data_IF_793712496297
#
_entry.id   IF_793712496297
#
_cell.length_a   1.000
_cell.length_b   1.000
_cell.length_c   1.000
_cell.angle_alpha   90.00
_cell.angle_beta   90.00
_cell.angle_gamma   90.00
#
_symmetry.space_group_name_H-M   'P 1'
#
loop_
_entity.id
_entity.type
_entity.pdbx_description
1 polymer ?
#
# COMPACT_ATOMS: atom_id res chain seq x y z
N UNK A 1 -21.40 24.76 15.89
CA UNK A 1 -20.19 24.08 16.11
C UNK A 1 -19.99 22.77 14.86
N UNK A 2 -18.82 22.95 14.13
CA UNK A 2 -18.67 21.40 12.86
C UNK A 2 -18.93 20.44 13.74
N UNK A 3 -19.44 19.46 12.80
CA UNK A 3 -20.02 17.57 12.91
C UNK A 3 -18.90 17.20 13.28
N UNK A 4 -17.40 17.90 12.91
CA UNK A 4 -16.38 16.87 13.13
C UNK A 4 -15.24 17.44 13.86
N UNK A 5 -15.77 18.71 14.75
CA UNK A 5 -14.91 19.51 15.78
C UNK A 5 -13.92 18.64 16.99
N UNK A 6 -14.59 17.29 17.07
CA UNK A 6 -13.92 16.35 18.53
C UNK A 6 -13.03 15.63 17.09
N UNK A 7 -12.58 15.83 15.75
CA UNK A 7 -11.79 14.65 15.04
C UNK A 7 -10.62 14.86 15.23
N UNK A 8 -9.77 13.66 16.03
CA UNK A 8 -8.43 13.14 16.10
C UNK A 8 -8.07 11.82 15.37
N UNK A 9 -6.98 11.84 14.39
CA UNK A 9 -6.53 11.09 13.92
C UNK A 9 -4.56 10.82 14.37
N UNK A 10 -4.10 9.81 14.34
CA UNK A 10 -2.46 9.61 14.51
C UNK A 10 -2.04 9.99 12.70
N UNK A 11 -1.15 11.01 12.86
CA UNK A 11 -1.07 11.76 11.45
C UNK A 11 -0.30 10.47 10.80
N UNK A 12 0.49 9.98 11.20
CA UNK A 12 1.61 8.88 10.53
C UNK A 12 0.81 8.10 9.85
N UNK A 13 -0.30 7.65 9.93
CA UNK A 13 -1.37 6.67 9.18
C UNK A 13 -1.71 7.67 8.14
N UNK A 14 -1.72 9.10 7.78
CA UNK A 14 -2.23 9.40 6.48
C UNK A 14 -0.72 9.39 5.19
N UNK A 15 0.15 9.35 5.53
CA UNK A 15 0.66 9.20 4.38
C UNK A 15 1.07 7.78 3.51
N UNK A 16 0.29 6.42 4.91
CA UNK A 16 0.66 5.13 4.41
C UNK A 16 -0.78 4.73 3.71
N UNK A 17 -1.57 5.76 3.40
CA UNK A 17 -2.89 5.74 2.94
C UNK A 17 -2.77 6.62 1.50
N UNK A 18 -2.41 7.61 2.11
CA UNK A 18 -2.13 8.43 0.59
C UNK A 18 -1.81 7.98 -0.57
N UNK A 19 -1.19 6.82 -0.50
CA UNK A 19 -0.88 6.15 -2.16
C UNK A 19 -2.35 5.53 -2.78
N UNK A 20 -3.21 6.23 -1.80
CA UNK A 20 -4.32 4.89 -2.54
C UNK A 20 -5.37 5.85 -3.07
N UNK A 21 -5.04 7.29 -2.90
CA UNK A 21 -5.99 8.63 -2.79
C UNK A 21 -6.14 8.56 -4.55
N UNK A 22 -7.15 8.65 -4.77
CA UNK A 22 -7.42 8.89 -6.58
C UNK A 22 -6.83 10.53 -7.01
N UNK A 23 -6.50 10.74 -7.98
CA UNK A 23 -6.18 11.89 -8.91
C UNK A 23 -6.53 12.28 -9.72
N UNK A 24 -7.45 13.66 -9.81
CA UNK A 24 -7.93 14.08 -10.64
C UNK A 24 -8.99 13.84 -11.09
N UNK A 25 -9.75 12.45 -10.35
CA UNK A 25 -10.63 11.53 -10.36
C UNK A 25 -12.09 12.31 -10.53
N UNK A 26 -13.26 11.89 -11.56
CA UNK A 26 -13.97 12.59 -12.05
C UNK A 26 -14.96 12.70 -10.77
N UNK A 27 -14.97 10.95 -10.17
CA UNK A 27 -15.41 10.60 -8.93
C UNK A 27 -14.64 11.91 -7.52
N UNK A 28 -15.11 12.82 -7.63
CA UNK A 28 -14.38 13.91 -6.63
C UNK A 28 -13.85 13.29 -5.42
N UNK A 29 -15.20 12.12 -4.64
CA UNK A 29 -14.73 11.64 -3.30
C UNK A 29 -13.91 10.95 -3.12
N UNK A 30 -13.21 10.46 -4.30
CA UNK A 30 -11.90 9.69 -4.20
C UNK A 30 -11.12 10.40 -4.05
N UNK A 31 -10.63 11.21 -4.63
CA UNK A 31 -9.51 12.39 -3.70
C UNK A 31 -9.05 12.52 -3.08
N UNK A 32 -9.96 11.90 -2.08
CA UNK A 32 -9.86 11.98 -1.10
C UNK A 32 -9.87 11.07 0.21
N UNK A 33 -9.53 11.61 1.40
CA UNK A 33 -9.81 9.88 2.74
C UNK A 33 -11.25 9.49 3.06
N UNK A 34 -11.38 9.21 3.28
CA UNK A 34 -12.61 8.23 4.37
C UNK A 34 -12.33 8.02 5.58
N UNK A 35 -12.80 8.28 6.71
CA UNK A 35 -12.75 8.42 7.94
C UNK A 35 -13.79 7.87 8.85
N UNK A 36 -13.93 6.58 9.13
CA UNK A 36 -15.25 6.12 9.63
C UNK A 36 -15.22 5.42 11.32
N UNK A 37 -16.20 5.93 12.40
CA UNK A 37 -15.70 5.19 13.80
C UNK A 37 -15.87 4.12 13.40
N UNK A 38 -14.68 3.33 14.54
CA UNK A 38 -15.14 1.81 14.18
C UNK A 38 -15.59 1.62 15.65
N UNK A 39 -16.20 -0.03 15.50
CA UNK A 39 -17.14 -0.51 16.53
C UNK A 39 -16.40 -0.71 17.82
N UNK A 40 -14.97 -1.19 17.48
CA UNK A 40 -13.85 -1.12 18.77
C UNK A 40 -12.72 -0.54 19.20
N UNK A 41 -13.98 0.50 18.96
CA UNK A 41 -12.91 1.98 19.53
C UNK A 41 -11.70 2.33 18.36
N UNK A 42 -11.44 3.63 18.43
CA UNK A 42 -10.99 4.12 17.22
C UNK A 42 -11.87 4.90 15.61
N UNK A 43 -10.53 4.69 14.95
CA UNK A 43 -11.59 4.68 13.48
C UNK A 43 -10.73 3.89 12.40
N UNK A 44 -11.40 3.83 11.23
CA UNK A 44 -10.53 3.27 10.30
C UNK A 44 -10.42 4.35 9.27
N UNK A 45 -9.28 4.32 8.52
CA UNK A 45 -9.11 5.78 7.60
C UNK A 45 -8.72 4.75 6.51
N UNK A 46 -9.51 5.14 5.29
CA UNK A 46 -9.69 4.48 3.73
C UNK A 46 -9.24 5.22 2.63
N UNK A 47 -8.49 4.95 1.80
CA UNK A 47 -8.65 5.82 0.08
C UNK A 47 -8.85 4.75 -0.36
N UNK A 48 -9.22 4.97 -1.74
CA UNK A 48 -9.08 3.98 -3.03
C UNK A 48 -9.68 5.03 -4.25
N UNK A 49 -9.02 4.36 -5.39
CA UNK A 49 -8.61 4.54 -6.61
C UNK A 49 -9.40 4.17 -7.61
N UNK A 50 -10.33 3.23 -7.45
CA UNK A 50 -11.25 2.13 -8.10
C UNK A 50 -10.90 1.50 -8.18
N UNK A 51 -9.01 0.91 -8.57
CA UNK A 51 -8.05 -0.30 -8.83
C UNK A 51 -7.90 -0.93 -7.62
N UNK A 52 -7.46 0.02 -6.67
CA UNK A 52 -6.70 -0.38 -5.37
C UNK A 52 -7.33 0.13 -4.09
N UNK A 53 -6.99 -0.46 -3.26
CA UNK A 53 -7.74 0.46 -1.94
C UNK A 53 -6.81 0.06 -0.67
N UNK A 54 -6.64 0.85 -0.12
CA UNK A 54 -5.85 0.57 1.63
C UNK A 54 -6.78 1.42 2.61
N UNK A 55 -6.77 0.51 3.76
CA UNK A 55 -7.57 0.81 4.79
C UNK A 55 -6.81 0.89 6.14
N UNK A 56 -6.60 1.42 6.87
CA UNK A 56 -5.83 0.97 8.21
C UNK A 56 -7.09 1.71 9.93
N UNK A 57 -6.79 0.81 10.32
CA UNK A 57 -7.35 1.04 12.01
C UNK A 57 -6.27 1.82 12.99
N UNK A 58 -6.86 2.75 12.80
CA UNK A 58 -6.09 4.16 13.53
C UNK A 58 -7.15 3.54 15.74
N UNK A 59 -6.17 3.30 16.30
CA UNK A 59 -7.04 2.80 17.51
C UNK A 59 -7.22 4.00 18.67
N UNK A 60 -6.49 5.03 18.28
CA UNK A 60 -5.72 6.29 18.81
C UNK A 60 -7.22 6.92 18.44
N UNK A 61 -8.08 6.94 17.18
CA UNK A 61 -8.42 8.02 16.73
C UNK A 61 -9.67 8.73 17.97
N UNK A 62 -9.85 9.71 17.27
CA UNK A 62 -11.37 10.06 17.85
C UNK A 62 -12.27 10.57 16.13
N UNK A 63 -13.22 9.93 16.12
CA UNK A 63 -14.59 10.16 15.25
C UNK A 63 -15.45 9.39 15.81
N UNK A 64 -16.20 10.69 15.51
CA UNK A 64 -17.92 10.07 16.33
C UNK A 64 -18.90 10.24 15.15
N UNK A 65 -18.51 10.68 13.81
CA UNK A 65 -19.52 10.44 13.08
C UNK A 65 -17.97 10.74 11.41
N UNK A 66 -18.78 9.39 10.31
CA UNK A 66 -18.27 9.38 8.83
C UNK A 66 -17.88 10.81 8.66
N UNK A 67 -16.57 10.97 7.90
CA UNK A 67 -16.08 11.93 6.92
C UNK A 67 -15.31 11.58 5.92
N UNK A 68 -15.63 12.45 5.03
CA UNK A 68 -14.49 12.50 3.58
C UNK A 68 -13.70 14.05 3.72
N UNK A 69 -12.52 13.01 3.62
CA UNK A 69 -11.20 14.72 3.68
C UNK A 69 -10.42 14.66 3.06
N UNK A 70 -10.20 15.92 2.27
CA UNK A 70 -9.14 16.10 1.29
C UNK A 70 -8.04 16.76 2.05
N UNK A 71 -6.75 16.11 1.49
CA UNK A 71 -5.65 16.53 2.35
C UNK A 71 -4.48 16.89 1.00
N UNK A 72 -3.68 17.87 1.12
CA UNK A 72 -2.66 18.45 0.16
C UNK A 72 -1.26 17.35 0.66
N UNK A 73 -0.39 18.14 0.07
CA UNK A 73 0.81 17.77 -0.23
C UNK A 73 1.71 17.72 1.29
N UNK A 74 1.37 18.87 1.30
CA UNK A 74 1.96 19.99 2.73
C UNK A 74 1.70 19.12 4.00
N UNK A 75 0.25 18.92 4.03
CA UNK A 75 -0.26 18.17 5.27
C UNK A 75 0.15 16.76 5.15
N UNK A 76 0.90 16.19 3.84
CA UNK A 76 1.15 14.69 4.33
C UNK A 76 2.51 14.97 4.78
N UNK A 77 3.34 16.17 4.22
CA UNK A 77 4.78 16.15 4.62
C UNK A 77 4.53 16.57 6.55
N UNK A 78 3.61 17.35 6.87
CA UNK A 78 3.59 17.41 8.15
C UNK A 78 3.54 16.63 8.91
N UNK A 79 2.69 15.39 8.41
CA UNK A 79 2.18 14.24 9.14
C UNK A 79 3.27 13.21 9.02
N UNK A 80 4.61 13.08 8.81
CA UNK A 80 5.61 12.35 8.54
C UNK A 80 6.07 12.63 9.92
N UNK A 81 6.23 13.51 10.42
CA UNK A 81 7.52 13.65 11.57
C UNK A 81 8.13 12.88 11.66
N UNK A 82 9.02 13.08 12.75
CA UNK A 82 10.27 12.11 13.22
C UNK A 82 9.84 10.83 14.17
N UNK A 83 10.68 9.75 14.11
CA UNK A 83 10.37 8.99 14.68
C UNK A 83 9.34 8.78 15.98
N UNK A 84 10.06 9.56 16.87
CA UNK A 84 9.40 9.79 18.33
C UNK A 84 7.67 10.80 18.36
N UNK A 85 7.75 11.77 17.23
CA UNK A 85 6.52 12.79 17.29
C UNK A 85 5.35 11.72 17.03
N UNK A 86 4.50 12.76 17.95
CA UNK A 86 3.28 12.01 18.83
C UNK A 86 2.57 13.13 17.66
N UNK A 87 2.46 13.11 16.61
CA UNK A 87 1.52 14.26 15.93
C UNK A 87 -0.09 13.67 15.51
N UNK A 88 -0.40 14.41 15.52
CA UNK A 88 -2.53 14.20 15.28
C UNK A 88 -2.80 15.48 14.19
N UNK A 89 -3.93 14.84 13.48
CA UNK A 89 -4.57 15.48 12.58
C UNK A 89 -6.10 15.95 13.24
N UNK A 90 -6.44 17.30 13.47
CA UNK A 90 -6.98 17.55 14.27
C UNK A 90 -8.08 18.25 13.37
N UNK A 91 -9.14 18.76 13.75
CA UNK A 91 -10.06 19.60 12.64
C UNK A 91 -10.33 20.99 13.82
N UNK A 92 -9.67 22.04 13.32
CA UNK A 92 -9.93 22.87 14.19
C UNK A 92 -10.62 24.24 13.34
N UNK A 93 -11.47 25.03 13.61
CA UNK A 93 -12.28 25.85 13.29
C UNK A 93 -12.56 25.57 11.64
N UNK A 94 -12.86 24.43 11.50
CA UNK A 94 -13.75 23.59 10.06
C UNK A 94 -11.83 23.50 9.20
N UNK A 95 -11.52 23.49 9.67
CA UNK A 95 -9.84 23.30 9.44
C UNK A 95 -8.92 22.19 8.96
N UNK A 96 -8.24 21.31 8.91
CA UNK A 96 -7.89 20.48 8.95
C UNK A 96 -6.09 20.80 9.21
N UNK A 97 -5.31 20.50 10.55
CA UNK A 97 -4.33 20.81 11.02
C UNK A 97 -3.87 19.86 11.69
N UNK A 98 -2.49 19.72 11.51
CA UNK A 98 -1.02 18.87 12.12
C UNK A 98 -0.82 19.40 13.24
N UNK A 99 -0.98 18.99 14.17
CA UNK A 99 -0.56 19.64 16.19
C UNK A 99 0.68 18.49 16.34
N UNK A 100 1.26 19.06 17.23
CA UNK A 100 2.10 18.13 18.05
C UNK A 100 2.46 19.00 19.38
N UNK A 101 2.54 18.17 20.45
CA UNK A 101 3.04 18.08 22.43
C UNK A 101 1.92 19.33 22.43
N UNK A 102 0.59 18.64 22.79
CA UNK A 102 -0.58 19.62 23.70
C UNK A 102 -0.97 20.71 22.82
N UNK A 103 -0.99 20.70 21.45
CA UNK A 103 -2.05 21.55 20.70
C UNK A 103 -1.08 22.41 20.01
N UNK A 104 0.59 22.81 19.86
CA UNK A 104 1.55 23.26 19.18
C UNK A 104 1.03 22.98 17.23
N UNK A 105 0.75 24.27 16.81
CA UNK A 105 0.13 23.98 14.85
C UNK A 105 1.51 23.18 14.18
N UNK A 106 1.65 22.63 13.43
CA UNK A 106 2.86 22.48 13.09
C UNK A 106 2.42 22.67 11.39
N UNK A 107 0.95 22.64 10.79
CA UNK A 107 0.63 22.95 9.40
C UNK A 107 -0.79 23.07 9.65
N UNK A 108 -1.33 23.79 8.63
CA UNK A 108 -3.30 24.05 8.76
C UNK A 108 -3.24 24.26 7.22
N UNK A 109 -4.02 23.75 6.89
CA UNK A 109 -4.45 23.49 5.46
C UNK A 109 -5.76 24.70 4.99
N UNK A 110 -5.55 25.00 3.85
CA UNK A 110 -6.43 26.74 3.60
C UNK A 110 -7.61 25.42 2.78
N UNK A 111 -8.78 26.40 3.43
CA UNK A 111 -10.35 26.24 2.74
C UNK A 111 -10.64 24.57 3.39
N UNK A 112 -12.22 24.70 3.16
CA UNK A 112 -12.79 23.39 3.53
C UNK A 112 -12.35 21.73 3.23
N UNK A 113 -11.57 21.34 4.42
CA UNK A 113 -11.35 19.78 4.20
C UNK A 113 -12.53 18.89 3.39
N UNK A 114 -14.00 19.10 4.18
CA UNK A 114 -14.92 18.07 4.09
C UNK A 114 -14.86 18.36 2.86
N UNK A 115 -16.00 16.64 2.13
CA UNK A 115 -16.28 16.60 0.69
C UNK A 115 -17.42 16.03 1.00
N UNK A 116 -18.30 17.16 0.57
CA UNK A 116 -19.95 16.59 0.79
C UNK A 116 -20.65 15.36 -0.39
N UNK A 117 -20.28 14.13 0.01
CA UNK A 117 -20.44 12.88 -0.47
C UNK A 117 -20.86 11.96 0.16
N UNK A 118 -21.23 10.81 -0.66
CA UNK A 118 -21.58 9.29 0.05
C UNK A 118 -20.27 8.30 -0.70
N UNK A 119 -18.93 8.32 0.73
CA UNK A 119 -18.15 7.39 0.31
C UNK A 119 -18.75 5.75 -0.10
N UNK A 120 -18.20 4.78 -0.85
CA UNK A 120 -18.34 3.80 -1.02
C UNK A 120 -18.25 2.97 -0.36
N UNK A 121 -19.12 1.75 0.15
CA UNK A 121 -18.65 1.07 1.20
C UNK A 121 -17.85 -0.07 1.02
N UNK A 122 -16.30 -0.06 1.48
CA UNK A 122 -15.09 -0.27 0.81
C UNK A 122 -15.19 -1.65 1.74
N UNK A 123 -16.15 -1.92 2.36
CA UNK A 123 -16.33 -3.12 3.75
C UNK A 123 -16.74 -4.60 2.60
N UNK A 124 -17.46 -4.29 1.75
CA UNK A 124 -18.17 -4.99 0.92
C UNK A 124 -17.04 -5.70 -0.10
N UNK A 125 -15.80 -4.81 -0.11
CA UNK A 125 -14.92 -5.50 -0.96
C UNK A 125 -13.50 -6.14 -0.64
N UNK A 126 -13.56 -5.98 0.69
CA UNK A 126 -12.35 -6.62 1.73
C UNK A 126 -12.72 -7.97 1.90
N UNK A 127 -11.83 -9.05 1.34
CA UNK A 127 -12.41 -10.40 1.03
C UNK A 127 -12.64 -11.30 2.65
N UNK A 128 -13.31 -12.35 3.05
CA UNK A 128 -13.13 -12.90 4.25
C UNK A 128 -12.07 -13.14 4.52
N UNK A 129 -11.08 -13.43 5.49
CA UNK A 129 -10.04 -14.54 5.69
C UNK A 129 -10.35 -15.99 5.49
N UNK A 130 -11.49 -16.15 6.23
CA UNK A 130 -11.51 -17.71 5.26
C UNK A 130 -11.50 -18.07 3.52
N UNK A 131 -11.35 -16.83 2.68
CA UNK A 131 -11.42 -17.23 1.53
C UNK A 131 -10.02 -16.66 0.97
N UNK A 132 -9.08 -16.46 1.92
CA UNK A 132 -7.72 -16.15 1.32
C UNK A 132 -6.76 -16.93 1.43
N UNK A 133 -5.69 -17.29 0.20
CA UNK A 133 -4.93 -18.18 -0.09
C UNK A 133 -3.41 -17.43 -0.29
N UNK A 134 -2.35 -18.07 0.35
CA UNK A 134 -0.78 -17.34 -0.04
C UNK A 134 -0.40 -17.58 -1.42
N UNK A 135 -0.32 -15.65 -1.61
CA UNK A 135 0.32 -15.45 -2.95
C UNK A 135 -0.32 -14.78 -3.87
N UNK A 136 0.38 -14.36 -5.29
CA UNK A 136 -0.69 -13.33 -5.84
C UNK A 136 -0.79 -14.01 -6.86
N UNK A 137 -1.77 -13.98 -7.53
CA UNK A 137 -2.76 -15.07 -8.74
C UNK A 137 -3.38 -13.98 -9.35
N UNK A 138 -2.89 -14.25 -11.14
CA UNK A 138 -3.74 -13.28 -12.04
C UNK A 138 -2.53 -11.76 -12.25
N UNK A 139 -2.90 -10.96 -13.11
CA UNK A 139 -2.00 -10.04 -13.79
C UNK A 139 -2.33 -9.28 -13.02
N UNK A 140 -1.54 -7.81 -12.59
CA UNK A 140 -1.73 -6.70 -11.71
C UNK A 140 -1.11 -5.68 -12.24
N UNK A 141 -1.36 -4.71 -12.69
CA UNK A 141 -0.74 -3.05 -13.54
C UNK A 141 0.20 -3.26 -11.87
N UNK A 142 1.97 -3.25 -12.69
CA UNK A 142 2.94 -2.55 -11.75
C UNK A 142 2.44 -1.54 -11.19
N UNK A 143 1.73 -0.49 -11.69
CA UNK A 143 1.69 1.35 -10.82
C UNK A 143 0.78 0.42 -9.72
N UNK A 144 -0.09 -1.00 -9.51
CA UNK A 144 -0.93 -0.35 -8.56
C UNK A 144 -0.22 -1.92 -7.28
N UNK A 145 0.99 -2.28 -7.82
CA UNK A 145 1.89 -3.26 -7.08
C UNK A 145 2.29 -1.53 -6.13
N UNK A 146 3.22 -0.81 -7.19
CA UNK A 146 3.81 -0.14 -6.50
C UNK A 146 3.10 1.13 -5.34
N UNK A 147 1.77 1.47 -5.27
CA UNK A 147 1.18 2.27 -3.83
C UNK A 147 1.35 1.41 -2.67
N UNK A 148 1.22 -0.37 -2.81
CA UNK A 148 1.31 -0.85 -1.92
C UNK A 148 3.08 -0.59 -1.03
N UNK A 149 4.11 -0.22 -2.11
CA UNK A 149 5.43 -0.13 -1.88
C UNK A 149 5.48 0.96 -0.91
N UNK A 150 4.72 1.88 -1.74
CA UNK A 150 4.78 3.16 -1.08
C UNK A 150 4.02 3.05 0.57
N UNK A 151 2.99 2.61 0.69
CA UNK A 151 2.20 2.62 1.67
C UNK A 151 3.27 1.58 2.66
N UNK A 152 3.96 0.74 2.08
CA UNK A 152 4.58 -0.01 3.02
C UNK A 152 6.32 0.70 3.64
N UNK A 153 6.80 1.35 2.77
CA UNK A 153 8.19 2.33 2.90
C UNK A 153 7.36 3.72 4.24
N UNK A 154 6.16 4.33 3.73
CA UNK A 154 5.64 5.09 5.03
C UNK A 154 5.44 4.46 6.31
N UNK A 155 5.24 2.97 6.19
CA UNK A 155 4.80 2.33 7.75
C UNK A 155 6.09 2.04 8.41
N UNK A 156 7.24 1.53 7.38
CA UNK A 156 8.62 1.56 8.08
C UNK A 156 9.28 2.78 8.36
N UNK A 157 8.72 4.18 7.73
CA UNK A 157 9.68 4.93 8.59
C UNK A 157 8.95 5.19 9.97
N UNK A 158 7.61 5.10 10.31
CA UNK A 158 7.00 5.46 11.22
C UNK A 158 7.53 4.23 12.31
N UNK A 159 7.64 3.03 12.47
CA UNK A 159 7.91 2.34 13.02
C UNK A 159 9.19 2.28 13.62
N UNK A 160 10.17 3.04 13.06
CA UNK A 160 11.86 3.97 13.36
C UNK A 160 12.49 2.07 13.13
N UNK A 161 12.17 1.21 12.18
CA UNK A 161 12.81 0.46 11.39
C UNK A 161 13.53 1.42 10.83
N UNK A 162 15.12 0.96 10.77
CA UNK A 162 16.02 1.68 9.74
C UNK A 162 15.67 0.88 8.54
N UNK A 163 15.54 1.80 7.35
CA UNK A 163 15.10 1.62 5.93
C UNK A 163 16.64 0.97 5.51
N UNK A 164 16.89 -0.47 6.01
CA UNK A 164 17.42 -1.45 6.19
C UNK A 164 17.53 -2.00 4.54
N UNK A 165 16.51 -1.64 3.30
CA UNK A 165 16.45 -2.20 2.25
C UNK A 165 14.92 -2.48 2.07
N UNK A 166 14.48 -3.52 1.45
CA UNK A 166 13.35 -3.59 1.22
C UNK A 166 11.97 -3.72 2.11
N UNK A 167 10.44 -3.32 1.77
CA UNK A 167 10.18 -3.32 3.25
C UNK A 167 8.65 -4.79 2.37
N UNK A 168 8.91 -5.87 3.02
CA UNK A 168 7.87 -6.81 2.89
C UNK A 168 6.67 -7.04 2.57
N UNK A 169 6.20 -7.42 1.60
CA UNK A 169 4.68 -6.82 0.88
C UNK A 169 4.03 -9.01 1.26
N UNK A 170 2.97 -9.16 1.66
CA UNK A 170 2.65 -10.57 1.45
C UNK A 170 1.13 -10.57 0.93
N UNK A 171 1.03 -10.91 -0.53
CA UNK A 171 0.21 -11.12 -0.75
C UNK A 171 -0.69 -12.17 -0.50
N UNK A 172 -2.49 -12.38 -0.80
CA UNK A 172 -3.11 -13.38 -0.95
C UNK A 172 -4.30 -13.43 -1.88
N UNK A 173 -4.53 -14.40 -2.41
CA UNK A 173 -5.42 -14.03 -3.15
C UNK A 173 -6.71 -14.72 -2.78
N UNK A 174 -7.91 -14.53 -3.40
CA UNK A 174 -8.98 -14.85 -2.87
C UNK A 174 -9.38 -16.24 -3.83
N UNK A 175 -9.67 -17.39 -3.10
CA UNK A 175 -9.78 -18.79 -3.68
C UNK A 175 -8.87 -18.95 -4.72
N UNK A 176 -7.24 -18.64 -4.54
CA UNK A 176 -6.72 -19.21 -5.76
C UNK A 176 -7.20 -17.96 -7.24
N UNK A 177 -8.59 -17.27 -7.15
CA UNK A 177 -9.17 -17.19 -8.75
C UNK A 177 -7.68 -16.06 -9.09
N UNK A 178 -7.29 -15.87 -10.53
CA UNK A 178 -6.45 -15.44 -11.27
C UNK A 178 -8.02 -13.89 -11.29
N UNK A 179 -8.51 -13.91 -11.67
CA UNK A 179 -9.59 -12.99 -11.82
C UNK A 179 -10.65 -12.19 -10.34
N UNK A 180 -10.51 -12.91 -9.08
CA UNK A 180 -10.46 -12.10 -8.14
C UNK A 180 -9.25 -11.31 -7.58
N UNK A 181 -9.45 -9.96 -6.28
CA UNK A 181 -8.64 -9.34 -6.03
C UNK A 181 -7.98 -9.83 -5.20
N UNK A 182 -6.45 -9.50 -4.72
CA UNK A 182 -5.42 -9.93 -3.93
C UNK A 182 -5.87 -8.91 -2.88
N UNK A 183 -5.68 -9.32 -1.58
CA UNK A 183 -5.39 -8.80 -0.44
C UNK A 183 -3.69 -8.89 0.32
N UNK A 184 -3.35 -7.47 -0.09
CA UNK A 184 -1.82 -7.52 0.75
C UNK A 184 -1.90 -6.65 2.24
N UNK A 185 -1.00 -7.41 2.93
CA UNK A 185 -0.48 -6.85 4.26
C UNK A 185 0.75 -6.65 4.56
N UNK A 186 1.32 -5.41 5.54
CA UNK A 186 2.18 -4.49 5.32
C UNK A 186 2.70 -5.32 7.02
N UNK A 187 4.33 -5.92 6.66
CA UNK A 187 4.87 -6.13 8.13
C UNK A 187 4.86 -5.06 9.08
N UNK A 188 5.12 -3.95 8.75
CA UNK A 188 5.33 -2.70 9.07
C UNK A 188 4.27 -1.73 9.98
N UNK A 189 2.98 -2.55 8.78
CA UNK A 189 1.54 -2.00 9.74
C UNK A 189 0.36 -2.89 9.97
N UNK A 190 0.89 -3.69 11.02
CA UNK A 190 -0.22 -4.75 11.37
C UNK A 190 -1.57 -4.39 11.02
N UNK A 191 -1.85 -3.10 11.42
CA UNK A 191 -3.76 -2.44 11.71
C UNK A 191 -3.75 -2.54 9.72
N UNK A 192 -3.04 -2.68 8.82
CA UNK A 192 -3.12 -2.19 7.48
C UNK A 192 -3.56 -3.06 6.75
N UNK A 193 -4.46 -3.29 5.79
CA UNK A 193 -5.34 -3.84 5.01
C UNK A 193 -5.06 -3.28 3.62
N UNK A 194 -4.46 -3.97 2.34
CA UNK A 194 -5.00 -3.25 1.05
C UNK A 194 -5.51 -4.23 -0.04
N UNK A 195 -6.06 -3.77 -0.82
CA UNK A 195 -6.74 -5.07 -2.15
C UNK A 195 -6.94 -4.56 -3.38
N UNK A 196 -6.44 -4.84 -4.16
CA UNK A 196 -6.04 -4.88 -5.55
C UNK A 196 -6.68 -5.52 -6.26
N UNK A 197 -7.20 -4.72 -7.52
CA UNK A 197 -8.23 -5.33 -8.63
C UNK A 197 -7.20 -5.80 -9.46
N UNK A 198 -7.61 -7.18 -9.80
CA UNK A 198 -6.64 -7.91 -11.00
C UNK A 198 -7.08 -7.43 -12.70
N UNK A 199 -5.55 -7.03 -13.18
CA UNK A 199 -6.37 -6.45 -14.99
C UNK A 199 -6.82 -7.04 -15.55
N UNK A 200 -7.87 -7.24 -16.49
CA UNK A 200 -8.13 -8.49 -17.30
C UNK A 200 -7.04 -8.83 -18.41
N UNK A 201 -6.61 -10.01 -18.69
CA UNK A 201 -5.81 -10.24 -19.26
C UNK A 201 -6.10 -11.11 -20.38
N UNK A 202 -5.91 -10.82 -21.94
CA UNK A 202 -5.94 -11.22 -22.78
C UNK A 202 -5.17 -12.66 -22.35
N UNK A 203 -5.88 -14.01 -22.44
CA UNK A 203 -5.15 -15.60 -22.39
C UNK A 203 -3.90 -15.37 -21.25
N UNK A 204 -3.92 -16.72 -20.67
CA UNK A 204 -2.90 -17.26 -19.75
C UNK A 204 -1.30 -16.77 -20.46
N UNK A 205 -0.41 -15.99 -20.05
CA UNK A 205 1.05 -16.04 -20.71
C UNK A 205 1.71 -17.47 -19.96
N UNK A 206 2.49 -18.15 -20.33
CA UNK A 206 2.91 -19.23 -19.77
C UNK A 206 3.85 -18.64 -18.76
N UNK A 207 3.81 -19.54 -17.64
CA UNK A 207 4.78 -18.75 -16.83
C UNK A 207 6.30 -18.73 -16.78
N UNK A 208 6.84 -19.47 -17.86
CA UNK A 208 7.73 -19.70 -17.99
C UNK A 208 8.04 -19.38 -19.95
N UNK A 209 9.28 -18.75 -20.55
CA UNK A 209 9.55 -18.64 -21.66
C UNK A 209 9.85 -20.13 -22.07
N UNK A 210 9.77 -20.23 -23.76
CA UNK A 210 10.15 -21.68 -24.12
C UNK A 210 11.56 -21.72 -23.54
N UNK A 211 12.74 -21.01 -23.59
CA UNK A 211 13.93 -21.16 -24.29
C UNK A 211 14.29 -21.52 -22.58
N UNK A 212 13.79 -21.29 -21.58
CA UNK A 212 13.78 -21.40 -19.94
C UNK A 212 14.14 -22.90 -19.71
N UNK A 213 13.68 -23.90 -20.65
CA UNK A 213 13.16 -25.49 -19.98
C UNK A 213 14.26 -25.41 -21.22
N UNK A 214 15.31 -25.09 -22.31
CA UNK A 214 16.90 -25.33 -22.86
C UNK A 214 17.79 -25.11 -22.07
N UNK A 215 17.63 -24.16 -20.51
CA UNK A 215 18.92 -23.97 -19.70
C UNK A 215 19.20 -25.12 -19.53
N UNK A 216 20.51 -25.75 -19.69
CA UNK A 216 21.47 -26.64 -19.21
C UNK A 216 21.33 -27.15 -17.41
N UNK A 217 21.31 -28.07 -16.95
CA UNK A 217 21.25 -28.07 -15.73
C UNK A 217 22.67 -27.79 -14.89
N UNK A 218 22.43 -27.30 -13.84
CA UNK A 218 23.71 -26.79 -13.16
C UNK A 218 24.40 -27.86 -12.67
N UNK A 219 24.31 -28.92 -12.98
CA UNK A 219 25.40 -30.62 -12.75
C UNK A 219 26.15 -30.36 -14.09
N UNK A 220 25.08 -30.55 -15.81
CA UNK A 220 25.64 -30.50 -17.06
C UNK A 220 26.77 -29.00 -17.21
N UNK A 221 26.87 -28.38 -16.51
CA UNK A 221 27.82 -27.43 -16.56
C UNK A 221 29.15 -27.50 -15.85
N UNK A 222 29.39 -28.29 -15.19
CA UNK A 222 30.37 -29.05 -14.91
C UNK A 222 30.98 -29.95 -15.67
N UNK A 223 30.38 -30.71 -16.35
CA UNK A 223 30.96 -31.25 -17.56
C UNK A 223 31.69 -30.53 -18.68
N UNK A 224 31.04 -29.24 -19.06
CA UNK A 224 31.60 -28.36 -20.12
C UNK A 224 32.63 -27.77 -20.09
N UNK A 225 33.20 -27.87 -18.33
CA UNK A 225 34.86 -27.15 -18.50
C UNK A 225 35.94 -28.11 -18.41
N UNK A 226 35.03 -29.70 -18.88
CA UNK A 226 36.24 -30.57 -18.72
C UNK A 226 36.67 -30.84 -20.59
N UNK A 227 35.96 -30.09 -21.53
CA UNK A 227 36.08 -30.82 -22.95
C UNK A 227 36.96 -29.85 -23.82
N UNK A 228 37.55 -28.79 -22.92
CA UNK A 228 38.78 -28.16 -23.91
C UNK A 228 40.23 -27.94 -23.70
N UNK A 229 40.56 -29.01 -23.76
CA UNK A 229 42.48 -29.04 -24.16
C UNK A 229 42.40 -29.46 -25.49
N UNK A 230 42.94 -28.91 -26.40
CA UNK A 230 43.39 -29.40 -27.69
C UNK A 230 44.53 -30.24 -27.36
N UNK A 231 44.64 -31.57 -28.35
CA UNK A 231 45.26 -32.42 -28.42
C UNK A 231 46.59 -31.91 -29.09
N UNK A 232 47.84 -32.21 -27.91
CA UNK A 232 49.31 -31.39 -29.12
C UNK A 232 49.37 -32.70 -30.33
N UNK A 233 49.75 -31.84 -30.98
CA UNK A 233 49.93 -31.81 -32.49
C UNK A 233 51.58 -32.79 -33.00
N UNK A 234 51.43 -34.44 -32.81
CA UNK A 234 52.86 -34.98 -32.91
C UNK A 234 53.55 -35.11 -34.18
N UNK A 235 55.12 -34.72 -34.17
CA UNK A 235 56.18 -34.62 -34.70
C UNK A 235 56.29 -35.25 -36.06
N UNK A 236 56.40 -34.19 -37.46
CA UNK A 236 56.69 -34.66 -38.61
C UNK A 236 57.98 -34.71 -38.70
N UNK A 237 58.74 -36.29 -38.89
CA UNK A 237 60.14 -36.32 -39.23
C UNK A 237 60.70 -36.49 -40.50
N UNK A 238 62.13 -36.13 -40.26
CA UNK A 238 62.73 -34.99 -41.53
C UNK A 238 62.58 -35.93 -43.13
#
# INVERSE_FOLDING_TARGET
MSKHANLRLTAKLLPIIAPFIAKNDIRYYLNAINVRPHKDGGAVICATNGHALGAIHDRDAVCEHEVILRFDARMQQACAGGLKSAREVVMIGGRLAVVEGGGSEIYIQAGNPEVEATYPRYERVIPKESELQPGLVGMYGAPIIALCEKAAAAAAKTGGARLRGYSGLQFFTVNGDPNASAVVRLGAALDFVGVLMPMRGDSPVSPSPAWVAALPQADDLAGMTKAAAPAESAEVPA
#
